data_IF_083593211185
#
_entry.id   IF_083593211185
#
_cell.length_a   1.000
_cell.length_b   1.000
_cell.length_c   1.000
_cell.angle_alpha   90.00
_cell.angle_beta   90.00
_cell.angle_gamma   90.00
#
_symmetry.space_group_name_H-M   'P 1'
#
loop_
_entity.id
_entity.type
_entity.pdbx_description
1 polymer ?
#
# COMPACT_ATOMS: atom_id res chain seq x y z
N UNK A 1 -2.96 -4.70 -6.85
CA UNK A 1 -2.14 -5.68 -5.47
C UNK A 1 -1.34 -5.00 -4.54
N UNK A 2 -1.96 -4.48 -3.22
CA UNK A 2 -0.87 -4.13 -2.78
C UNK A 2 0.73 -4.06 -2.60
N UNK A 3 0.81 -5.34 -2.14
CA UNK A 3 2.19 -6.04 -2.57
C UNK A 3 3.25 -5.27 -3.63
N UNK A 4 2.71 -5.05 -5.20
CA UNK A 4 3.27 -4.69 -6.00
C UNK A 4 3.88 -2.89 -5.60
N UNK A 5 2.92 -2.39 -5.17
CA UNK A 5 2.99 -0.85 -4.71
C UNK A 5 3.98 -0.85 -3.67
N UNK A 6 4.19 -1.87 -2.40
CA UNK A 6 4.89 -2.02 -1.91
C UNK A 6 6.32 -2.20 -1.74
N UNK A 7 6.92 -3.11 -3.07
CA UNK A 7 7.57 -3.68 -3.72
C UNK A 7 8.81 -2.78 -4.45
N UNK A 8 7.76 -2.09 -5.39
CA UNK A 8 8.00 -0.68 -6.52
C UNK A 8 8.40 0.30 -5.52
N UNK A 9 7.86 0.83 -4.28
CA UNK A 9 8.54 1.65 -3.73
C UNK A 9 9.59 1.52 -2.77
N UNK A 10 9.54 0.53 -2.30
CA UNK A 10 10.53 0.09 -1.16
C UNK A 10 11.46 -0.72 -1.33
N UNK A 11 10.84 -2.51 -1.49
CA UNK A 11 12.06 -3.27 -1.31
C UNK A 11 12.45 -3.67 -2.45
N UNK A 12 12.34 -2.74 -3.41
CA UNK A 12 13.61 -2.39 -4.62
C UNK A 12 14.69 -2.21 -4.05
N UNK A 13 14.37 -1.33 -3.06
CA UNK A 13 15.89 -0.63 -2.85
C UNK A 13 16.15 -1.19 -1.75
N UNK A 14 15.88 -2.32 -1.17
CA UNK A 14 16.95 -3.07 -0.18
C UNK A 14 17.61 -4.21 -1.61
N UNK A 15 16.72 -4.54 -2.36
CA UNK A 15 17.51 -5.26 -3.40
C UNK A 15 18.71 -4.91 -4.27
N UNK A 16 18.38 -3.91 -4.61
CA UNK A 16 19.21 -2.67 -5.24
C UNK A 16 21.01 -3.27 -4.65
N UNK A 17 21.19 -3.32 -2.94
CA UNK A 17 21.55 -3.20 -2.13
C UNK A 17 22.55 -4.81 -2.45
N UNK A 18 21.69 -5.75 -2.64
CA UNK A 18 22.61 -7.30 -3.08
C UNK A 18 23.28 -7.13 -4.68
N UNK A 19 23.84 -8.20 -4.76
CA UNK A 19 24.52 -8.75 -6.41
C UNK A 19 23.43 -8.67 -7.16
N UNK A 20 23.39 -8.64 -8.61
CA UNK A 20 22.72 -8.44 -9.75
C UNK A 20 22.00 -10.27 -9.68
N UNK A 21 23.01 -10.94 -9.74
CA UNK A 21 23.01 -12.21 -10.02
C UNK A 21 22.46 -13.16 -8.32
N UNK A 22 22.32 -12.52 -7.84
CA UNK A 22 22.20 -13.41 -6.52
C UNK A 22 20.59 -12.76 -6.79
N UNK A 23 19.79 -11.78 -6.86
CA UNK A 23 18.68 -10.82 -7.28
C UNK A 23 17.99 -11.87 -8.21
N UNK A 24 18.67 -11.82 -9.21
CA UNK A 24 18.10 -12.59 -10.99
C UNK A 24 17.83 -14.38 -10.06
N UNK A 25 18.94 -14.37 -9.19
CA UNK A 25 18.55 -16.22 -8.81
C UNK A 25 17.38 -15.93 -7.91
N UNK A 26 17.35 -15.44 -6.83
CA UNK A 26 16.36 -15.49 -6.32
C UNK A 26 14.50 -15.17 -6.60
N UNK A 27 14.44 -14.33 -7.94
CA UNK A 27 13.75 -14.19 -8.70
C UNK A 27 13.46 -15.65 -9.76
N UNK A 28 14.01 -16.12 -10.59
CA UNK A 28 14.16 -16.99 -11.37
C UNK A 28 13.40 -18.16 -10.55
N UNK A 29 13.99 -18.22 -9.08
CA UNK A 29 13.56 -19.33 -8.60
C UNK A 29 11.97 -19.20 -8.21
N UNK A 30 11.03 -18.32 -8.28
CA UNK A 30 9.79 -18.17 -8.15
C UNK A 30 9.11 -19.45 -9.37
N UNK A 31 7.71 -20.12 -8.79
CA UNK A 31 7.59 -21.03 -9.63
C UNK A 31 6.73 -20.47 -10.91
N UNK A 32 6.09 -19.24 -10.09
CA UNK A 32 4.58 -18.75 -10.65
C UNK A 32 5.19 -17.80 -11.83
N UNK A 33 4.78 -17.89 -12.75
CA UNK A 33 5.68 -17.44 -13.80
C UNK A 33 5.24 -16.11 -14.54
N UNK A 34 3.94 -15.45 -13.83
CA UNK A 34 3.45 -14.14 -14.05
C UNK A 34 4.12 -13.12 -12.39
N UNK A 35 4.22 -14.32 -11.23
CA UNK A 35 4.61 -13.33 -9.97
C UNK A 35 6.25 -13.10 -10.66
N UNK A 36 6.98 -14.54 -11.11
CA UNK A 36 8.25 -14.03 -11.66
C UNK A 36 8.38 -13.32 -12.98
N UNK A 37 7.37 -12.82 -13.91
CA UNK A 37 7.61 -11.88 -14.38
C UNK A 37 7.60 -10.66 -13.92
N UNK A 38 6.63 -10.60 -13.10
CA UNK A 38 5.85 -9.05 -12.78
C UNK A 38 7.51 -8.79 -11.11
N UNK A 39 7.71 -9.76 -11.01
CA UNK A 39 9.24 -9.44 -9.79
C UNK A 39 10.28 -8.95 -10.71
N UNK A 40 10.53 -9.34 -11.56
CA UNK A 40 11.51 -8.65 -13.07
C UNK A 40 11.29 -7.87 -12.74
N UNK A 41 9.91 -7.20 -13.80
CA UNK A 41 9.77 -5.84 -13.89
C UNK A 41 9.80 -4.74 -12.84
N UNK A 42 9.27 -4.70 -11.65
CA UNK A 42 9.07 -4.60 -10.33
C UNK A 42 10.99 -4.19 -10.01
N UNK A 43 11.67 -5.19 -10.03
CA UNK A 43 12.96 -4.54 -9.65
C UNK A 43 13.69 -3.70 -10.93
N UNK A 44 13.56 -4.14 -11.97
CA UNK A 44 14.01 -3.73 -13.06
C UNK A 44 13.50 -2.00 -13.10
N UNK A 45 12.42 -1.92 -13.00
CA UNK A 45 11.64 -0.70 -13.52
C UNK A 45 10.71 0.01 -12.17
N UNK A 46 11.20 -0.28 -10.99
CA UNK A 46 10.50 0.72 -10.28
C UNK A 46 9.11 0.88 -10.19
N UNK A 47 8.89 2.00 -10.02
CA UNK A 47 7.71 2.22 -10.04
C UNK A 47 6.98 2.50 -11.47
N UNK A 48 7.82 2.43 -13.02
CA UNK A 48 7.46 2.60 -14.19
C UNK A 48 7.21 1.32 -14.46
N UNK A 49 7.07 -0.22 -13.62
CA UNK A 49 6.48 -1.03 -14.02
C UNK A 49 5.41 -1.32 -14.61
N UNK A 50 4.91 -2.24 -15.60
CA UNK A 50 3.33 -2.26 -15.70
C UNK A 50 2.57 -2.73 -14.89
N UNK A 51 2.74 -3.48 -13.25
CA UNK A 51 1.91 -4.03 -12.67
C UNK A 51 2.43 -3.39 -11.91
N UNK A 52 3.24 -2.50 -11.08
CA UNK A 52 3.27 -1.56 -10.42
C UNK A 52 1.76 -0.20 -10.94
N UNK A 53 1.99 0.73 -11.81
CA UNK A 53 0.90 1.23 -12.61
C UNK A 53 -0.71 0.64 -12.64
N UNK A 54 -0.72 -0.50 -12.76
CA UNK A 54 -1.92 -1.46 -12.88
C UNK A 54 -2.70 -1.23 -11.57
N UNK A 55 -1.39 -1.44 -10.61
CA UNK A 55 -1.78 -1.54 -9.03
C UNK A 55 -2.68 -0.64 -8.20
N UNK A 56 -1.80 0.63 -8.77
CA UNK A 56 -2.41 2.33 -8.60
C UNK A 56 -3.82 2.33 -9.16
N UNK A 57 -3.82 2.39 -10.46
CA UNK A 57 -5.39 2.12 -10.82
C UNK A 57 -6.20 1.38 -9.95
N UNK A 58 -6.05 0.29 -9.77
CA UNK A 58 -6.94 -0.32 -8.67
C UNK A 58 -6.97 -0.44 -7.65
N UNK A 59 -6.09 0.42 -6.60
CA UNK A 59 -5.98 1.35 -5.38
C UNK A 59 -6.67 2.64 -5.59
N UNK A 60 -6.59 3.80 -6.64
CA UNK A 60 -7.91 4.18 -6.82
C UNK A 60 -9.60 3.77 -7.21
N UNK A 61 -9.28 2.99 -7.58
CA UNK A 61 -10.97 2.27 -7.61
C UNK A 61 -10.86 1.37 -6.28
N UNK A 62 -10.28 1.33 -5.74
CA UNK A 62 -10.72 0.57 -4.02
C UNK A 62 -10.95 1.80 -3.11
N UNK A 63 -9.93 2.95 -3.50
CA UNK A 63 -10.51 4.10 -2.45
C UNK A 63 -11.94 4.62 -2.77
N UNK A 64 -12.03 5.01 -4.09
CA UNK A 64 -13.12 5.21 -4.52
C UNK A 64 -14.45 4.30 -4.19
N UNK A 65 -14.47 3.23 -3.88
CA UNK A 65 -15.47 2.57 -3.66
C UNK A 65 -15.91 2.42 -1.91
N UNK A 66 -14.31 2.34 -1.20
CA UNK A 66 -14.16 2.33 0.29
C UNK A 66 -14.81 3.59 0.57
N UNK A 67 -14.41 5.08 -0.11
CA UNK A 67 -15.04 6.27 0.73
C UNK A 67 -16.43 6.42 0.18
N UNK A 68 -17.29 6.10 -0.73
CA UNK A 68 -18.75 5.91 -0.99
C UNK A 68 -19.35 4.76 -0.24
N UNK A 69 -18.95 3.55 0.36
CA UNK A 69 -19.48 3.05 1.27
C UNK A 69 -19.75 3.10 2.43
N UNK A 70 -18.89 4.33 3.16
CA UNK A 70 -18.53 4.99 3.92
C UNK A 70 -19.53 6.39 4.10
N UNK A 71 -19.79 6.72 3.31
CA UNK A 71 -21.00 7.94 3.22
C UNK A 71 -22.08 8.43 4.02
N UNK A 72 -22.59 6.81 4.36
CA UNK A 72 -23.51 7.05 5.72
C UNK A 72 -23.40 6.46 6.86
N UNK A 73 -22.13 5.55 6.88
CA UNK A 73 -21.84 4.29 8.07
C UNK A 73 -20.71 4.85 8.40
N UNK A 74 -20.67 4.47 9.98
CA UNK A 74 -19.53 4.85 10.58
C UNK A 74 -18.57 3.77 10.27
N UNK A 75 -18.95 2.28 9.87
CA UNK A 75 -18.57 0.99 9.56
C UNK A 75 -18.93 0.92 8.26
N UNK A 76 -18.26 -0.16 7.81
CA UNK A 76 -18.36 -0.50 6.91
C UNK A 76 -19.79 -1.73 6.45
N UNK A 77 -20.19 -2.27 7.65
CA UNK A 77 -20.81 -3.80 7.55
C UNK A 77 -21.56 -3.56 9.64
N UNK A 78 -23.04 -2.97 9.55
CA UNK A 78 -23.70 -2.52 10.63
C UNK A 78 -22.93 -1.51 11.27
N UNK A 79 -23.58 -1.74 12.77
CA UNK A 79 -23.29 -0.14 13.66
C UNK A 79 -22.09 -0.61 14.42
N UNK A 80 -20.88 -1.40 13.97
CA UNK A 80 -19.92 -1.81 14.51
C UNK A 80 -18.68 -2.49 13.95
N UNK A 81 -17.58 -2.32 14.19
CA UNK A 81 -16.46 -2.67 13.71
C UNK A 81 -16.18 -3.93 13.33
N UNK A 82 -15.90 -4.75 11.98
CA UNK A 82 -16.46 -5.85 11.95
C UNK A 82 -15.19 -6.48 11.05
N UNK A 83 -15.61 -8.05 10.06
CA UNK A 83 -14.32 -8.29 9.40
C UNK A 83 -14.46 -7.73 7.98
N UNK A 84 -15.48 -6.76 7.50
CA UNK A 84 -15.71 -5.99 6.44
C UNK A 84 -14.47 -4.87 6.66
N UNK A 85 -14.56 -3.80 7.75
CA UNK A 85 -13.40 -3.38 8.10
C UNK A 85 -12.44 -3.87 8.22
N UNK A 86 -11.76 -4.73 9.41
CA UNK A 86 -10.41 -5.41 8.98
C UNK A 86 -9.90 -6.38 7.94
N UNK A 87 -11.00 -6.43 6.94
CA UNK A 87 -10.91 -6.56 5.44
C UNK A 87 -9.73 -5.64 4.92
N UNK A 88 -10.38 -4.40 4.46
CA UNK A 88 -10.31 -2.95 4.15
C UNK A 88 -8.83 -2.45 4.76
N UNK A 89 -8.59 -2.86 6.53
CA UNK A 89 -7.81 -1.44 7.00
C UNK A 89 -6.43 -1.68 6.76
N UNK A 90 -5.72 -3.13 6.40
CA UNK A 90 -4.64 -3.03 5.77
C UNK A 90 -4.10 -2.35 4.48
N UNK A 91 -4.79 -2.51 3.52
CA UNK A 91 -4.78 -1.54 2.76
C UNK A 91 -4.63 -0.07 2.79
N UNK A 92 -5.38 0.65 3.69
CA UNK A 92 -5.08 2.33 4.30
C UNK A 92 -4.01 2.17 5.01
N UNK A 93 -3.53 1.04 5.86
CA UNK A 93 -2.52 1.18 6.40
C UNK A 93 -1.59 1.25 5.72
N UNK A 94 -1.13 0.17 4.84
CA UNK A 94 -0.07 0.34 3.92
C UNK A 94 0.47 1.27 3.19
N UNK A 95 -0.60 1.98 2.85
CA UNK A 95 -0.79 3.54 2.16
C UNK A 95 0.13 4.68 2.83
N UNK A 96 -0.59 4.50 3.92
CA UNK A 96 0.11 5.50 5.35
C UNK A 96 1.35 5.32 5.14
N UNK A 97 1.89 4.08 5.78
CA UNK A 97 3.07 3.57 5.89
C UNK A 97 4.41 3.79 4.55
N UNK A 98 3.65 3.94 3.37
CA UNK A 98 4.56 4.30 2.36
C UNK A 98 4.49 6.15 1.57
N UNK A 99 3.56 6.37 2.98
CA UNK A 99 3.63 8.38 2.64
C UNK A 99 2.61 8.42 1.90
N UNK A 100 1.69 7.40 1.24
CA UNK A 100 0.58 7.89 0.47
C UNK A 100 -0.67 8.18 1.02
N UNK A 101 -0.60 8.61 1.95
CA UNK A 101 -1.63 9.02 3.63
C UNK A 101 -2.66 10.06 2.39
N UNK A 102 -2.03 11.29 1.87
CA UNK A 102 -2.71 12.08 0.82
C UNK A 102 -3.96 11.86 -0.08
N UNK A 103 -3.77 10.06 -0.19
CA UNK A 103 -4.50 9.76 -1.24
C UNK A 103 -6.28 9.87 -0.17
N UNK A 104 -6.23 9.60 0.92
CA UNK A 104 -7.12 9.82 1.70
C UNK A 104 -7.11 10.96 3.20
N UNK A 105 -6.59 12.14 2.89
CA UNK A 105 -6.54 12.96 3.91
C UNK A 105 -8.22 13.90 3.92
N UNK A 106 -8.11 14.61 4.52
CA UNK A 106 -9.57 15.18 5.24
C UNK A 106 -10.27 15.77 3.65
N UNK A 107 -9.18 16.47 2.72
CA UNK A 107 -10.01 17.15 1.80
C UNK A 107 -10.29 16.18 0.26
N UNK A 108 -9.65 15.17 -0.01
CA UNK A 108 -9.94 14.15 -0.87
C UNK A 108 -10.76 13.06 -0.44
N UNK A 109 -10.77 12.28 0.89
CA UNK A 109 -11.78 11.02 0.92
C UNK A 109 -11.74 11.29 2.77
N UNK A 110 -13.20 12.20 3.12
CA UNK A 110 -13.11 12.55 4.68
C UNK A 110 -13.63 11.23 5.48
N UNK A 111 -14.03 10.58 4.82
CA UNK A 111 -14.87 9.31 5.29
C UNK A 111 -13.86 7.82 5.50
N UNK A 112 -13.35 7.98 5.04
CA UNK A 112 -11.79 7.10 4.68
C UNK A 112 -11.42 7.88 6.41
N UNK A 113 -10.77 9.26 6.35
CA UNK A 113 -10.11 9.66 7.23
C UNK A 113 -10.46 9.36 8.20
N UNK A 114 -11.48 9.79 8.58
CA UNK A 114 -12.42 9.67 10.03
C UNK A 114 -12.68 8.50 10.00
N UNK A 115 -12.97 7.47 9.11
CA UNK A 115 -12.86 6.00 10.08
C UNK A 115 -12.06 5.25 10.24
N UNK A 116 -10.41 5.63 9.72
CA UNK A 116 -9.29 5.09 9.92
C UNK A 116 -8.93 5.70 11.29
N UNK A 117 -9.24 7.44 11.26
CA UNK A 117 -9.12 7.68 12.81
C UNK A 117 -9.02 7.18 14.01
N UNK A 118 -10.78 6.81 13.46
CA UNK A 118 -11.55 6.04 14.71
C UNK A 118 -10.69 4.86 15.07
N UNK A 119 -10.09 3.98 14.00
CA UNK A 119 -9.68 2.48 14.42
C UNK A 119 -8.19 2.45 14.86
N UNK A 120 -7.63 3.82 14.76
CA UNK A 120 -6.15 4.29 15.75
C UNK A 120 -6.15 3.99 16.67
N UNK A 121 -7.81 4.64 16.96
CA UNK A 121 -8.02 4.71 18.30
C UNK A 121 -8.34 3.28 19.26
N UNK A 122 -8.60 2.36 18.57
CA UNK A 122 -9.04 1.06 19.17
C UNK A 122 -8.14 0.67 19.83
N UNK A 123 -8.28 -0.34 21.18
CA UNK A 123 -7.12 -0.89 21.55
C UNK A 123 -6.93 -2.58 20.50
N UNK A 124 -7.92 -2.75 19.27
CA UNK A 124 -7.10 -3.92 18.34
C UNK A 124 -6.67 -3.20 17.43
N UNK A 125 -6.36 -1.83 17.41
CA UNK A 125 -5.09 -1.39 16.15
C UNK A 125 -3.79 -1.78 17.06
N UNK A 126 -3.72 -1.27 18.24
CA UNK A 126 -2.18 -1.42 18.90
C UNK A 126 -2.04 -3.12 19.22
N UNK A 127 -2.80 -4.05 19.67
CA UNK A 127 -2.71 -5.59 19.71
C UNK A 127 -2.88 -6.48 18.34
N UNK A 128 -3.12 -5.52 17.45
CA UNK A 128 -3.47 -6.52 15.85
C UNK A 128 -2.10 -5.74 15.43
N UNK A 129 -2.10 -4.40 15.32
CA UNK A 129 -0.68 -4.28 13.89
C UNK A 129 0.37 -3.58 14.60
N UNK A 130 0.57 -2.70 15.58
CA UNK A 130 1.67 -2.11 16.18
C UNK A 130 2.26 -2.53 16.62
N UNK A 131 2.07 -3.50 17.32
CA UNK A 131 2.84 -4.72 18.06
C UNK A 131 3.38 -5.61 17.28
N UNK A 132 3.14 -5.65 16.11
CA UNK A 132 3.42 -6.63 15.25
C UNK A 132 4.62 -6.01 14.14
N UNK A 133 4.83 -4.88 14.00
CA UNK A 133 5.12 -4.22 12.74
C UNK A 133 6.33 -3.10 13.58
N UNK A 134 7.25 -3.84 13.43
CA UNK A 134 8.76 -2.68 13.69
C UNK A 134 8.88 -1.35 13.47
N UNK A 135 8.77 -0.23 14.19
CA UNK A 135 8.90 1.10 13.73
C UNK A 135 9.99 1.27 12.65
N UNK A 136 11.55 0.88 12.79
CA UNK A 136 12.33 1.05 12.10
C UNK A 136 12.02 0.09 10.05
N UNK A 137 10.84 -0.41 10.05
CA UNK A 137 10.42 -1.03 8.56
C UNK A 137 9.21 0.23 8.57
N UNK A 138 8.43 1.16 9.95
CA UNK A 138 7.85 1.91 9.16
C UNK A 138 8.64 3.10 7.98
N UNK A 139 9.26 3.86 9.45
CA UNK A 139 10.55 4.65 9.09
C UNK A 139 10.93 4.59 7.75
N UNK A 140 11.31 2.99 7.64
CA UNK A 140 12.24 2.58 6.24
C UNK A 140 10.98 3.04 4.96
N UNK A 141 9.96 2.39 5.10
CA UNK A 141 9.07 2.55 4.28
C UNK A 141 8.61 4.20 3.97
N UNK A 142 8.35 4.71 4.90
CA UNK A 142 7.87 5.74 4.54
C UNK A 142 8.55 7.03 4.46
N UNK A 143 10.51 6.56 4.19
CA UNK A 143 10.91 7.53 4.04
C UNK A 143 11.15 7.53 2.53
N UNK A 144 11.11 5.81 1.62
CA UNK A 144 10.92 5.55 0.01
C UNK A 144 9.62 5.87 -0.45
N UNK A 145 8.86 6.41 0.68
CA UNK A 145 7.68 6.44 0.02
C UNK A 145 8.11 8.49 -0.51
N UNK A 146 8.28 8.79 0.51
CA UNK A 146 8.55 10.60 0.37
C UNK A 146 9.37 10.77 -0.82
N UNK A 147 10.55 9.96 -0.81
CA UNK A 147 11.73 10.33 -1.87
C UNK A 147 11.10 9.73 -3.26
N UNK A 148 9.44 9.18 -3.56
CA UNK A 148 8.78 9.05 -4.48
C UNK A 148 7.79 9.49 -4.97
N UNK A 149 7.16 10.29 -3.45
CA UNK A 149 5.46 10.47 -3.72
C UNK A 149 5.14 11.46 -4.61
N UNK A 150 6.31 12.55 -5.20
CA UNK A 150 5.66 13.25 -6.38
C UNK A 150 5.61 12.26 -7.96
N UNK A 151 6.02 11.27 -7.92
CA UNK A 151 6.51 10.82 -9.20
C UNK A 151 5.24 9.79 -9.37
N UNK A 152 4.94 9.28 -7.88
CA UNK A 152 3.82 8.01 -7.83
C UNK A 152 2.27 9.05 -7.79
N UNK A 153 2.34 10.12 -7.19
CA UNK A 153 0.78 11.11 -7.75
C UNK A 153 0.79 11.26 -8.88
N UNK A 154 2.15 11.66 -9.70
CA UNK A 154 1.80 11.80 -11.05
C UNK A 154 1.12 10.77 -11.54
N UNK A 155 1.73 9.83 -11.45
CA UNK A 155 1.26 8.36 -12.13
C UNK A 155 0.18 8.02 -11.86
N UNK A 156 -0.92 8.37 -10.75
CA UNK A 156 -2.12 8.34 -10.56
C UNK A 156 -2.94 9.05 -11.17
N UNK A 157 -2.45 10.41 -11.32
CA UNK A 157 -3.13 11.09 -12.10
C UNK A 157 -3.17 10.87 -13.72
N UNK A 158 -2.45 10.62 -14.31
CA UNK A 158 -2.58 10.38 -15.31
C UNK A 158 -3.36 8.87 -15.63
N UNK A 159 -3.35 8.10 -15.00
CA UNK A 159 -4.32 6.29 -14.91
C UNK A 159 -5.46 6.64 -14.30
#
# INVERSE_FOLDING_TARGET
>A
QCGSITYGIGMRNVLNQKSKDDVDREIDAIPDLIKRKNRRDLVDQGIRAPVFIEALRQSKIFLNELEKELNNSEWLFNDSFGLADASALPYIIRMEQLALDELFDINNRPNINSWYAKIKKMDIYEKAITTFIPNQLIDFLGQCGQDQKDEVFKLMEKN
#
